data_IF_871816310383
#
_entry.id   IF_871816310383
#
_cell.length_a   1.000
_cell.length_b   1.000
_cell.length_c   1.000
_cell.angle_alpha   90.00
_cell.angle_beta   90.00
_cell.angle_gamma   90.00
#
_symmetry.space_group_name_H-M   'P 1'
#
loop_
_entity.id
_entity.type
_entity.pdbx_description
1 polymer ?
#
# COMPACT_ATOMS: atom_id res chain seq x y z
N UNK A 1 -13.98 -40.92 3.00
CA UNK A 1 -13.06 -40.73 2.04
C UNK A 1 -13.27 -40.00 0.97
N UNK A 2 -12.65 -38.86 0.70
CA UNK A 2 -13.05 -37.95 -0.88
C UNK A 2 -12.37 -39.27 -2.14
N UNK A 3 -13.38 -39.80 -2.50
CA UNK A 3 -13.38 -40.39 -3.86
C UNK A 3 -13.79 -39.60 -4.83
N UNK A 4 -13.25 -39.49 -6.19
CA UNK A 4 -13.38 -38.57 -7.18
C UNK A 4 -14.46 -40.06 -8.16
N UNK A 5 -15.29 -39.71 -8.21
CA UNK A 5 -16.33 -41.29 -9.15
C UNK A 5 -15.69 -41.47 -10.31
N UNK A 6 -15.95 -42.71 -10.80
CA UNK A 6 -15.61 -43.19 -11.66
C UNK A 6 -15.65 -42.35 -13.42
N UNK A 7 -15.14 -42.02 -13.88
CA UNK A 7 -15.40 -40.90 -15.80
C UNK A 7 -16.08 -39.90 -14.92
N UNK A 8 -15.21 -39.41 -14.11
CA UNK A 8 -15.64 -37.58 -13.35
C UNK A 8 -15.76 -36.90 -14.70
N UNK A 9 -16.42 -36.37 -15.66
CA UNK A 9 -16.11 -35.18 -16.96
C UNK A 9 -15.90 -33.90 -16.65
N UNK A 10 -15.90 -33.74 -15.88
CA UNK A 10 -14.68 -32.50 -15.69
C UNK A 10 -13.42 -32.24 -15.33
N UNK A 11 -12.73 -33.46 -14.76
CA UNK A 11 -11.36 -34.07 -14.23
C UNK A 11 -10.78 -34.30 -16.10
N UNK A 12 -11.58 -35.09 -16.41
CA UNK A 12 -11.30 -35.38 -17.59
C UNK A 12 -10.90 -34.45 -18.74
N UNK A 13 -11.41 -33.52 -18.70
CA UNK A 13 -11.71 -32.42 -19.38
C UNK A 13 -10.49 -31.31 -19.68
N UNK A 14 -10.23 -31.28 -17.78
CA UNK A 14 -9.43 -30.23 -17.17
C UNK A 14 -8.08 -31.43 -17.96
N UNK A 15 -7.97 -32.46 -17.14
CA UNK A 15 -6.31 -33.17 -18.08
C UNK A 15 -6.21 -33.13 -19.23
N UNK A 16 -7.44 -33.24 -20.60
CA UNK A 16 -7.12 -32.39 -21.81
C UNK A 16 -6.52 -31.81 -21.93
N UNK A 17 -7.04 -30.64 -21.58
CA UNK A 17 -7.01 -29.23 -21.74
C UNK A 17 -5.59 -28.87 -21.21
N UNK A 18 -4.91 -29.73 -20.03
CA UNK A 18 -3.89 -29.52 -19.19
C UNK A 18 -3.07 -30.85 -20.26
N UNK A 19 -3.23 -31.46 -20.75
CA UNK A 19 -2.48 -32.79 -21.70
C UNK A 19 -1.71 -33.52 -20.53
N UNK A 20 -2.29 -33.84 -19.42
CA UNK A 20 -1.72 -34.53 -18.15
C UNK A 20 -2.50 -35.66 -17.68
N UNK A 21 -2.12 -36.66 -17.38
CA UNK A 21 -2.46 -37.85 -17.00
C UNK A 21 -3.60 -37.93 -15.50
N UNK A 22 -4.80 -38.92 -16.14
CA UNK A 22 -6.02 -38.58 -15.49
C UNK A 22 -5.80 -39.35 -14.06
N UNK A 23 -5.11 -40.13 -14.06
CA UNK A 23 -4.75 -41.29 -12.98
C UNK A 23 -4.03 -40.41 -11.78
N UNK A 24 -3.22 -40.10 -12.62
CA UNK A 24 -2.21 -39.31 -11.76
C UNK A 24 -2.96 -37.91 -10.89
N UNK A 25 -3.21 -37.31 -11.82
CA UNK A 25 -4.54 -36.18 -11.35
C UNK A 25 -5.27 -36.29 -10.26
N UNK A 26 -6.06 -37.50 -10.61
CA UNK A 26 -6.93 -37.61 -9.44
C UNK A 26 -6.30 -38.12 -8.08
N UNK A 27 -5.28 -39.12 -8.17
CA UNK A 27 -4.50 -39.96 -7.10
C UNK A 27 -4.48 -38.27 -5.89
N UNK A 28 -3.68 -37.75 -6.78
CA UNK A 28 -2.81 -36.03 -6.09
C UNK A 28 -3.82 -35.08 -5.82
N UNK A 29 -5.09 -34.98 -6.18
CA UNK A 29 -6.04 -34.41 -5.79
C UNK A 29 -6.81 -34.48 -4.64
N UNK A 30 -6.81 -35.97 -3.89
CA UNK A 30 -6.86 -36.85 -2.68
C UNK A 30 -6.41 -37.10 -2.16
N UNK A 31 -4.51 -37.36 -2.08
CA UNK A 31 -4.06 -37.54 -1.50
C UNK A 31 -2.87 -36.54 -1.32
N UNK A 32 -2.01 -36.64 0.03
CA UNK A 32 -1.11 -35.67 0.08
C UNK A 32 -0.12 -36.37 0.49
N UNK A 33 1.54 -36.26 0.12
CA UNK A 33 2.61 -36.62 0.05
C UNK A 33 3.15 -35.96 1.56
N UNK A 34 3.57 -36.65 2.63
CA UNK A 34 4.14 -36.19 3.80
C UNK A 34 6.06 -36.61 3.82
N UNK A 35 6.32 -35.62 3.97
CA UNK A 35 7.99 -36.18 4.34
C UNK A 35 8.09 -35.24 5.46
N UNK A 36 8.78 -37.03 6.13
CA UNK A 36 9.79 -36.65 7.59
C UNK A 36 11.18 -36.22 7.17
N UNK A 37 11.96 -36.70 8.49
CA UNK A 37 13.11 -36.43 8.06
C UNK A 37 14.10 -37.80 7.75
N UNK A 38 13.34 -39.19 8.17
CA UNK A 38 13.44 -40.75 8.13
C UNK A 38 12.77 -40.63 6.59
N UNK A 39 10.91 -41.01 6.21
CA UNK A 39 10.85 -41.51 5.37
C UNK A 39 9.94 -40.39 4.87
N UNK A 40 9.14 -40.81 3.86
CA UNK A 40 7.59 -40.10 2.63
C UNK A 40 6.70 -41.38 2.64
N UNK A 41 5.83 -40.71 3.58
CA UNK A 41 4.32 -41.99 3.30
C UNK A 41 3.30 -40.67 2.26
N UNK A 42 2.07 -41.47 2.08
CA UNK A 42 1.46 -40.87 1.34
C UNK A 42 -0.22 -41.27 2.20
N UNK A 43 -0.60 -39.65 2.46
CA UNK A 43 -2.38 -40.27 2.97
C UNK A 43 -3.63 -39.33 2.13
N UNK A 44 -4.57 -40.46 2.45
CA UNK A 44 -5.58 -39.55 1.87
C UNK A 44 -5.73 -38.51 2.59
N UNK A 45 -6.45 -37.24 1.96
CA UNK A 45 -7.32 -35.97 2.78
C UNK A 45 -8.39 -36.36 2.95
N UNK A 46 -9.14 -34.93 3.21
CA UNK A 46 -10.51 -35.30 4.03
C UNK A 46 -11.00 -34.44 2.38
N UNK A 47 -12.66 -34.30 2.35
CA UNK A 47 -13.69 -34.00 1.13
C UNK A 47 -13.31 -32.40 1.25
N UNK A 48 -13.17 -31.62 2.51
CA UNK A 48 -12.79 -29.89 3.02
C UNK A 48 -11.19 -29.79 2.45
N UNK A 49 -10.58 -30.42 2.61
CA UNK A 49 -9.21 -30.69 2.57
C UNK A 49 -8.60 -30.77 0.54
N UNK A 50 -9.56 -31.32 0.43
CA UNK A 50 -9.50 -32.07 -1.41
C UNK A 50 -10.01 -30.70 -1.85
N UNK A 51 -10.95 -30.01 -1.37
CA UNK A 51 -11.45 -29.03 -2.24
C UNK A 51 -10.67 -27.61 -2.23
N UNK A 52 -10.23 -27.57 -0.99
CA UNK A 52 -9.13 -25.71 -0.87
C UNK A 52 -7.99 -26.05 -1.44
N UNK A 53 -7.39 -27.48 -1.45
CA UNK A 53 -6.08 -27.86 -2.38
C UNK A 53 -6.19 -27.72 -3.91
N UNK A 54 -7.48 -28.17 -4.35
CA UNK A 54 -8.29 -28.04 -5.74
C UNK A 54 -8.15 -26.74 -6.26
N UNK A 55 -8.95 -25.97 -5.28
CA UNK A 55 -8.94 -24.37 -5.39
C UNK A 55 -7.32 -23.25 -5.24
N UNK A 56 -6.69 -23.87 -4.50
CA UNK A 56 -5.42 -23.09 -4.35
C UNK A 56 -4.86 -23.82 -5.51
N UNK A 57 -4.33 -24.99 -6.14
CA UNK A 57 -3.51 -25.41 -7.30
C UNK A 57 -4.44 -24.40 -9.02
N UNK A 58 -5.55 -24.07 -8.85
CA UNK A 58 -6.69 -23.20 -9.88
C UNK A 58 -6.24 -21.79 -9.63
N UNK A 59 -5.69 -21.09 -8.00
CA UNK A 59 -5.43 -20.01 -8.10
C UNK A 59 -3.73 -20.35 -7.91
N UNK A 60 -3.16 -20.94 -8.40
CA UNK A 60 -2.00 -21.55 -8.88
C UNK A 60 -1.47 -21.19 -9.97
N UNK A 61 -1.77 -21.83 -10.84
CA UNK A 61 -2.13 -21.50 -12.34
C UNK A 61 -2.51 -20.38 -12.91
N UNK A 62 -3.89 -19.65 -11.91
CA UNK A 62 -3.53 -18.78 -12.65
C UNK A 62 -3.08 -17.35 -12.47
N UNK A 63 -2.50 -17.53 -11.63
CA UNK A 63 -1.15 -16.79 -10.98
C UNK A 63 -0.29 -16.71 -12.27
N UNK A 64 0.67 -18.02 -12.06
CA UNK A 64 1.24 -18.24 -13.21
C UNK A 64 1.21 -17.52 -14.52
N UNK A 65 0.03 -18.40 -15.05
CA UNK A 65 -0.52 -17.49 -16.42
C UNK A 65 -0.68 -15.95 -16.58
N UNK A 66 -0.96 -15.25 -15.46
CA UNK A 66 -0.93 -14.22 -15.43
C UNK A 66 0.53 -13.11 -15.16
N UNK A 67 1.38 -13.86 -14.69
CA UNK A 67 2.61 -13.53 -14.66
C UNK A 67 3.45 -13.62 -15.84
N UNK A 68 3.13 -14.90 -16.74
CA UNK A 68 3.67 -15.51 -18.16
C UNK A 68 2.96 -14.36 -19.04
N UNK A 69 1.87 -13.97 -19.10
CA UNK A 69 1.50 -13.07 -19.77
C UNK A 69 1.98 -11.67 -19.69
N UNK A 70 1.75 -11.11 -18.41
CA UNK A 70 2.56 -9.74 -18.47
C UNK A 70 4.18 -9.59 -18.78
N UNK A 71 4.54 -11.05 -18.64
CA UNK A 71 6.17 -10.84 -18.83
C UNK A 71 6.24 -10.77 -20.53
N UNK A 72 5.30 -11.43 -20.87
CA UNK A 72 5.41 -11.59 -22.81
C UNK A 72 5.14 -10.02 -23.10
N UNK A 73 3.80 -9.03 -22.60
CA UNK A 73 3.81 -8.19 -22.77
C UNK A 73 4.97 -7.09 -22.10
N UNK A 74 5.44 -7.21 -21.26
CA UNK A 74 7.15 -6.40 -21.16
C UNK A 74 7.84 -6.34 -21.96
N UNK A 75 7.73 -7.52 -21.91
CA UNK A 75 9.24 -7.91 -23.39
C UNK A 75 8.68 -7.59 -24.64
N UNK A 76 7.93 -7.54 -25.48
CA UNK A 76 7.02 -6.81 -26.35
C UNK A 76 7.19 -5.17 -26.29
N UNK A 77 6.83 -4.79 -25.66
CA UNK A 77 7.29 -3.50 -24.90
C UNK A 77 8.19 -3.01 -24.99
N UNK A 78 9.27 -4.10 -24.55
CA UNK A 78 10.72 -3.77 -24.16
C UNK A 78 11.01 -2.77 -25.23
N UNK A 79 11.92 -1.53 -25.32
CA UNK A 79 12.65 -0.56 -25.79
C UNK A 79 14.25 -1.07 -25.92
N UNK A 80 14.86 -1.45 -26.93
CA UNK A 80 16.23 -1.62 -27.04
C UNK A 80 17.64 -0.60 -27.09
N UNK A 81 16.88 0.57 -26.72
CA UNK A 81 17.42 1.60 -26.15
C UNK A 81 16.80 1.98 -24.67
N UNK A 82 18.38 2.15 -23.93
CA UNK A 82 17.77 2.42 -22.70
C UNK A 82 17.18 3.82 -22.21
N UNK A 83 16.40 3.40 -21.67
CA UNK A 83 15.30 5.15 -21.63
C UNK A 83 15.71 6.40 -20.87
N UNK A 84 15.59 7.37 -20.77
CA UNK A 84 16.56 8.78 -20.50
C UNK A 84 15.49 9.20 -19.23
N UNK A 85 13.98 8.81 -19.19
CA UNK A 85 13.42 9.31 -18.26
C UNK A 85 12.02 8.77 -18.13
N UNK A 86 11.04 8.27 -17.57
CA UNK A 86 9.55 7.74 -17.39
C UNK A 86 8.60 8.42 -16.39
N UNK A 87 7.45 8.00 -17.02
CA UNK A 87 6.79 8.11 -16.20
C UNK A 87 5.84 7.15 -15.68
N UNK A 88 5.40 6.67 -14.49
CA UNK A 88 5.27 5.73 -13.82
C UNK A 88 3.83 6.32 -13.51
N UNK A 89 2.74 5.22 -14.00
CA UNK A 89 1.41 5.43 -13.83
C UNK A 89 0.98 4.07 -12.77
N UNK A 90 0.41 4.69 -11.55
CA UNK A 90 0.40 3.35 -10.28
C UNK A 90 -1.14 3.53 -10.42
N UNK A 91 -2.04 2.52 -11.18
CA UNK A 91 -2.98 1.96 -11.01
C UNK A 91 -3.42 1.12 -9.59
N UNK A 92 -4.05 1.49 -8.44
CA UNK A 92 -4.38 0.54 -7.48
C UNK A 92 -5.49 0.65 -6.75
N UNK A 93 -6.10 -0.57 -5.97
CA UNK A 93 -7.09 -0.23 -4.95
C UNK A 93 -7.08 0.22 -4.12
N UNK A 94 -7.84 1.56 -4.51
CA UNK A 94 -8.34 2.24 -3.19
C UNK A 94 -8.54 1.87 -0.93
N UNK A 95 -8.38 2.41 -0.68
CA UNK A 95 -8.98 2.05 0.56
C UNK A 95 -10.24 0.99 0.76
N UNK A 96 -10.18 0.13 0.93
CA UNK A 96 -11.41 -0.81 0.87
C UNK A 96 -12.24 -1.11 2.48
N UNK A 97 -13.34 -0.98 2.65
CA UNK A 97 -14.35 -1.55 3.91
C UNK A 97 -15.77 -1.83 3.96
N UNK A 98 -15.67 -3.18 3.81
CA UNK A 98 -16.91 -4.14 3.89
C UNK A 98 -17.52 -4.30 5.10
N UNK A 99 -18.40 -4.95 5.19
CA UNK A 99 -19.19 -5.81 6.23
C UNK A 99 -18.10 -7.04 6.58
N UNK A 100 -17.83 -7.56 6.00
CA UNK A 100 -16.77 -8.71 6.35
C UNK A 100 -15.57 -8.51 5.35
N UNK A 101 -14.46 -8.08 5.98
CA UNK A 101 -13.23 -7.81 5.73
C UNK A 101 -12.12 -9.29 6.02
N UNK A 102 -10.97 -9.39 4.72
CA UNK A 102 -10.34 -10.94 4.72
C UNK A 102 -8.73 -9.74 4.93
N UNK A 103 -7.96 -11.26 4.74
CA UNK A 103 -6.61 -10.82 4.18
C UNK A 103 -6.33 -10.26 2.89
N UNK A 104 -7.10 -10.27 2.11
CA UNK A 104 -7.09 -9.13 0.52
C UNK A 104 -7.60 -7.97 1.18
N UNK A 105 -8.72 -7.76 1.49
CA UNK A 105 -8.62 -5.86 1.87
C UNK A 105 -7.60 -5.81 3.01
N UNK A 106 -6.79 -6.47 4.04
CA UNK A 106 -5.56 -6.19 4.94
C UNK A 106 -4.48 -5.56 4.52
N UNK A 107 -4.01 -6.38 2.97
CA UNK A 107 -3.41 -6.07 1.91
C UNK A 107 -3.20 -4.75 1.39
N UNK A 108 -4.56 -4.60 0.91
CA UNK A 108 -5.30 -3.33 -0.03
C UNK A 108 -4.82 -2.66 0.96
N UNK A 109 -5.21 -2.66 2.15
CA UNK A 109 -5.18 -1.32 3.18
C UNK A 109 -3.95 -0.86 3.67
N UNK A 110 -3.05 -1.79 3.69
CA UNK A 110 -1.92 -2.20 4.22
C UNK A 110 -1.05 -0.97 3.03
N UNK A 111 -1.07 -1.35 1.61
CA UNK A 111 -0.82 -0.45 0.37
C UNK A 111 -1.39 0.80 0.47
N UNK A 112 -2.33 1.20 0.71
CA UNK A 112 -2.85 2.03 1.05
C UNK A 112 -2.26 2.94 1.98
N UNK A 113 -2.10 2.92 3.34
CA UNK A 113 -0.92 3.37 3.83
C UNK A 113 0.32 3.97 3.91
N UNK A 114 0.54 2.88 3.04
CA UNK A 114 2.23 3.13 2.54
C UNK A 114 1.90 4.48 1.45
N UNK A 115 1.36 4.20 0.41
CA UNK A 115 1.20 5.29 -0.13
C UNK A 115 0.54 6.83 0.50
N UNK A 116 -0.35 7.13 1.47
CA UNK A 116 -0.66 7.86 2.02
C UNK A 116 0.43 8.23 3.10
N UNK A 117 1.25 6.84 3.61
CA UNK A 117 2.57 7.96 4.19
C UNK A 117 3.73 8.77 3.20
N UNK A 118 3.61 8.30 1.94
CA UNK A 118 4.86 9.05 0.62
C UNK A 118 3.85 10.27 0.31
N UNK A 119 2.66 10.57 0.17
CA UNK A 119 1.62 11.69 0.18
C UNK A 119 2.10 12.88 1.25
N UNK A 120 1.44 12.14 2.43
CA UNK A 120 2.00 13.04 3.45
C UNK A 120 3.42 13.81 3.86
N UNK A 121 4.40 12.84 3.01
CA UNK A 121 5.62 13.45 3.34
C UNK A 121 6.35 14.41 2.42
N UNK A 122 5.57 14.06 0.78
CA UNK A 122 5.60 14.77 0.12
C UNK A 122 5.28 16.08 -0.12
N UNK A 123 3.86 16.26 0.23
CA UNK A 123 3.05 17.55 0.58
C UNK A 123 3.83 18.44 2.00
N UNK A 124 4.34 17.39 2.89
CA UNK A 124 5.05 18.40 3.81
C UNK A 124 6.17 19.08 2.89
N UNK A 125 7.04 18.00 2.19
CA UNK A 125 8.44 18.33 2.11
C UNK A 125 7.91 19.62 1.01
N UNK A 126 6.92 19.78 0.10
CA UNK A 126 6.56 20.87 -0.79
C UNK A 126 6.09 22.50 0.10
N UNK A 127 5.76 21.88 1.08
CA UNK A 127 5.24 23.28 2.19
C UNK A 127 5.93 23.74 2.73
N UNK A 128 7.29 22.88 3.48
CA UNK A 128 8.20 23.30 3.59
C UNK A 128 9.59 23.91 3.10
N UNK A 129 9.60 23.63 1.77
CA UNK A 129 10.23 24.12 0.80
C UNK A 129 9.96 25.74 0.21
N UNK A 130 8.60 25.90 -0.07
CA UNK A 130 7.91 27.18 -0.02
C UNK A 130 8.13 28.01 1.19
N UNK A 131 8.05 27.42 2.42
CA UNK A 131 8.36 28.21 3.31
C UNK A 131 9.61 28.56 3.77
N UNK A 132 10.69 28.11 3.04
CA UNK A 132 12.53 28.23 3.46
C UNK A 132 12.53 28.88 2.29
N UNK A 133 11.96 29.42 1.18
CA UNK A 133 12.21 30.22 -0.57
C UNK A 133 11.64 31.31 0.21
N UNK A 134 10.33 31.69 1.13
CA UNK A 134 10.09 32.88 1.43
C UNK A 134 10.37 33.47 3.12
N UNK A 135 11.93 32.41 2.99
CA UNK A 135 12.26 33.05 4.32
C UNK A 135 10.80 33.12 5.79
N UNK A 136 10.14 32.17 5.64
CA UNK A 136 9.28 31.70 6.67
C UNK A 136 10.11 30.90 8.04
N UNK A 137 10.05 31.46 9.22
CA UNK A 137 10.11 31.23 10.29
C UNK A 137 9.00 29.19 10.28
N UNK A 138 9.62 28.35 10.12
CA UNK A 138 9.30 26.90 10.69
C UNK A 138 8.43 26.61 11.33
N UNK A 139 7.32 26.79 11.44
CA UNK A 139 6.63 25.99 12.76
C UNK A 139 6.15 24.85 12.47
N UNK A 140 7.14 23.95 13.02
CA UNK A 140 6.33 22.57 13.09
C UNK A 140 4.31 22.22 12.67
N UNK A 141 3.99 22.35 11.28
CA UNK A 141 2.84 21.73 11.27
C UNK A 141 2.72 20.86 11.94
N UNK A 142 1.34 20.51 13.12
CA UNK A 142 1.07 19.42 13.37
C UNK A 142 0.25 18.76 12.18
N UNK A 143 1.53 17.26 11.84
CA UNK A 143 0.95 16.83 10.80
C UNK A 143 0.42 14.93 11.45
N UNK A 144 -0.48 14.64 10.39
CA UNK A 144 -0.95 12.95 10.82
C UNK A 144 0.32 12.02 10.47
N UNK A 145 1.28 12.07 11.04
CA UNK A 145 1.87 10.32 11.03
C UNK A 145 1.12 9.62 10.82
N UNK A 146 1.06 8.79 10.23
CA UNK A 146 0.25 7.39 9.80
C UNK A 146 1.47 6.26 10.07
N UNK A 147 2.96 6.58 9.98
CA UNK A 147 3.88 5.59 10.56
C UNK A 147 3.60 4.23 11.44
N UNK A 148 2.78 5.02 13.04
CA UNK A 148 2.70 4.03 13.82
C UNK A 148 1.50 2.79 13.24
N UNK A 149 0.91 3.25 12.14
CA UNK A 149 0.36 2.41 11.79
C UNK A 149 0.67 1.02 10.81
N UNK A 150 1.44 1.82 10.24
CA UNK A 150 2.64 1.06 9.34
C UNK A 150 3.53 0.06 10.80
N UNK A 151 3.87 1.26 11.01
CA UNK A 151 5.00 -0.16 12.30
C UNK A 151 4.13 -1.53 12.79
N UNK A 152 2.59 -0.76 13.40
CA UNK A 152 1.96 -2.07 13.88
C UNK A 152 1.70 -3.33 12.74
N UNK A 153 1.61 -3.18 11.63
CA UNK A 153 1.37 -3.71 10.53
C UNK A 153 2.68 -4.29 10.01
N UNK A 154 4.07 -3.98 9.68
CA UNK A 154 4.67 -4.36 9.22
C UNK A 154 6.16 -5.17 10.36
N UNK A 155 6.59 -4.41 11.49
CA UNK A 155 7.59 -4.26 12.09
C UNK A 155 7.53 -5.57 12.63
N UNK A 156 8.82 -6.09 13.36
CA UNK A 156 8.97 -6.84 13.91
C UNK A 156 8.15 -6.83 15.30
N UNK A 157 7.31 -8.26 14.96
CA UNK A 157 6.46 -8.28 16.12
C UNK A 157 5.00 -7.53 16.01
N UNK A 158 4.92 -7.15 14.42
CA UNK A 158 3.26 -6.47 13.99
C UNK A 158 2.60 -7.30 13.46
N UNK A 159 1.62 -7.42 12.94
CA UNK A 159 0.89 -8.07 12.37
C UNK A 159 1.17 -8.88 11.52
N UNK A 160 2.15 -8.72 10.00
CA UNK A 160 2.28 -9.39 8.98
C UNK A 160 3.55 -10.43 9.91
N UNK A 161 4.08 -10.21 11.05
CA UNK A 161 5.14 -10.74 11.27
C UNK A 161 4.39 -12.68 12.00
N UNK A 162 4.20 -11.80 12.80
CA UNK A 162 3.33 -12.36 13.81
C UNK A 162 2.13 -13.85 12.56
N UNK A 163 1.59 -13.18 11.50
CA UNK A 163 0.96 -14.51 11.01
C UNK A 163 1.71 -15.09 10.35
N UNK A 164 3.08 -14.26 9.69
CA UNK A 164 4.58 -15.93 9.18
C UNK A 164 4.88 -16.22 10.15
N UNK A 165 4.66 -16.01 11.46
CA UNK A 165 5.31 -16.82 12.82
C UNK A 165 4.50 -18.30 13.10
N UNK A 166 2.98 -17.84 13.10
CA UNK A 166 2.05 -18.58 13.25
C UNK A 166 1.98 -19.76 12.20
N UNK A 167 2.14 -19.30 10.86
CA UNK A 167 1.88 -19.95 9.88
C UNK A 167 3.00 -21.25 9.55
N UNK A 168 4.07 -20.88 10.43
CA UNK A 168 5.43 -21.56 10.69
C UNK A 168 4.81 -22.64 11.90
N UNK A 169 3.98 -22.68 12.85
CA UNK A 169 3.83 -23.56 13.70
C UNK A 169 3.10 -24.57 13.36
N UNK A 170 3.18 -25.68 13.89
CA UNK A 170 2.53 -27.13 12.96
C UNK A 170 1.11 -27.81 13.58
N UNK A 171 0.49 -26.90 14.78
CA UNK A 171 -0.61 -26.53 15.19
C UNK A 171 -1.38 -25.26 15.15
N UNK A 172 -0.45 -24.14 14.53
CA UNK A 172 -1.51 -23.22 14.45
C UNK A 172 -2.25 -22.92 13.43
N UNK A 173 -3.52 -22.06 14.26
CA UNK A 173 -4.57 -21.90 13.53
C UNK A 173 -5.26 -20.06 13.71
N UNK A 174 -6.14 -19.71 13.13
CA UNK A 174 -6.05 -18.67 12.71
C UNK A 174 -6.75 -18.28 14.58
N UNK A 175 -7.56 -19.80 15.53
CA UNK A 175 -7.85 -18.45 16.71
C UNK A 175 -6.44 -18.65 17.55
N UNK A 176 -5.55 -19.31 17.04
CA UNK A 176 -4.39 -19.53 18.17
C UNK A 176 -3.48 -18.31 17.80
N UNK A 177 -3.64 -17.75 16.38
CA UNK A 177 -2.90 -16.15 15.78
C UNK A 177 -3.63 -14.83 16.39
N UNK A 178 -4.68 -15.32 16.66
CA UNK A 178 -5.83 -14.40 17.34
C UNK A 178 -5.50 -13.21 18.58
N UNK A 179 -5.43 -14.74 19.54
CA UNK A 179 -4.86 -14.62 20.66
C UNK A 179 -3.40 -14.27 20.98
N UNK A 180 -2.84 -14.47 19.60
CA UNK A 180 -1.35 -13.90 19.73
C UNK A 180 -1.00 -12.38 19.12
N UNK A 181 -2.31 -12.10 18.54
CA UNK A 181 -2.37 -10.75 18.48
C UNK A 181 -2.79 -9.76 19.65
N UNK A 182 -4.07 -10.53 20.29
CA UNK A 182 -4.78 -9.79 21.29
C UNK A 182 -3.16 -9.82 22.35
N UNK A 183 -2.41 -10.91 22.77
CA UNK A 183 -1.53 -10.42 23.94
C UNK A 183 -0.32 -9.62 23.25
N UNK A 184 -0.02 -9.25 21.99
CA UNK A 184 0.85 -8.54 21.72
C UNK A 184 0.46 -6.80 21.84
N UNK A 185 -0.67 -6.77 21.07
CA UNK A 185 -1.05 -5.16 20.84
C UNK A 185 -2.26 -4.89 21.32
N UNK A 186 -2.80 -5.70 22.51
CA UNK A 186 -4.22 -5.35 22.73
C UNK A 186 -3.37 -4.84 24.04
N UNK A 187 -4.52 -3.18 24.44
CA UNK A 187 -3.97 -2.34 25.60
C UNK A 187 -2.42 -1.76 25.64
N UNK A 188 -1.61 -2.06 24.70
CA UNK A 188 -0.24 -1.92 24.68
C UNK A 188 0.11 -0.82 23.13
N UNK A 189 -0.98 -0.94 22.30
CA UNK A 189 -1.08 0.07 20.72
C UNK A 189 -2.91 0.51 21.11
N UNK A 190 -2.14 1.94 20.77
CA UNK A 190 -3.89 3.01 20.46
C UNK A 190 -4.61 2.35 19.17
N UNK A 191 -3.89 1.68 18.22
CA UNK A 191 -4.47 1.58 16.75
C UNK A 191 -4.63 0.26 16.92
N UNK A 192 -4.54 -0.35 17.82
CA UNK A 192 -4.87 -2.09 17.64
C UNK A 192 -6.36 -1.91 18.86
N UNK A 193 -7.50 -2.57 18.12
CA UNK A 193 -8.62 -2.65 19.00
C UNK A 193 -9.19 -4.53 19.19
N UNK A 194 -10.06 -4.66 19.85
CA UNK A 194 -10.25 -6.18 19.82
C UNK A 194 -12.00 -5.95 19.96
N UNK A 195 -13.18 -6.45 19.02
CA UNK A 195 -14.44 -6.35 18.97
C UNK A 195 -14.64 -7.04 20.34
N UNK A 196 -15.93 -6.25 20.80
CA UNK A 196 -16.24 -6.39 22.32
C UNK A 196 -16.88 -8.32 22.15
N UNK A 197 -17.81 -8.34 21.46
CA UNK A 197 -18.38 -9.83 20.97
C UNK A 197 -17.71 -10.70 19.87
N UNK A 198 -16.44 -10.92 19.54
CA UNK A 198 -15.71 -11.25 18.96
C UNK A 198 -14.24 -11.85 19.71
N UNK A 199 -14.29 -13.24 19.24
CA UNK A 199 -12.17 -13.53 19.88
C UNK A 199 -11.67 -13.66 18.38
N UNK A 200 -12.20 -13.97 17.32
CA UNK A 200 -12.26 -14.52 16.17
C UNK A 200 -12.03 -13.17 14.93
N UNK A 201 -11.98 -11.80 15.61
CA UNK A 201 -11.60 -10.41 14.52
C UNK A 201 -10.67 -9.40 15.28
N UNK A 202 -9.96 -8.80 14.89
CA UNK A 202 -9.11 -7.41 15.09
C UNK A 202 -9.36 -6.46 14.41
N UNK A 203 -9.44 -5.28 14.95
CA UNK A 203 -9.62 -3.59 14.39
C UNK A 203 -8.42 -3.17 14.46
N UNK A 204 -8.15 -2.56 12.97
CA UNK A 204 -6.89 -1.24 12.90
C UNK A 204 -7.32 -0.35 12.83
N UNK A 205 -7.01 0.51 13.53
CA UNK A 205 -7.23 1.92 13.24
C UNK A 205 -6.49 2.93 12.25
N UNK A 206 -6.74 2.56 11.02
CA UNK A 206 -6.24 3.30 9.85
C UNK A 206 -6.19 4.95 9.41
N UNK A 207 -5.54 5.37 8.72
CA UNK A 207 -5.78 6.84 8.65
C UNK A 207 -7.07 7.20 8.21
N UNK A 208 -7.65 6.05 7.35
CA UNK A 208 -9.27 6.03 6.36
C UNK A 208 -10.27 6.47 7.53
N UNK A 209 -10.60 4.78 8.57
CA UNK A 209 -11.35 4.86 9.18
C UNK A 209 -11.13 3.45 9.98
N UNK A 210 -11.77 2.70 11.29
CA UNK A 210 -11.44 1.69 12.13
C UNK A 210 -12.15 0.83 10.99
N UNK A 211 -11.34 -0.48 10.49
CA UNK A 211 -11.77 -1.64 9.70
C UNK A 211 -11.11 -2.61 10.56
N UNK A 212 -12.84 -3.56 10.73
CA UNK A 212 -12.63 -4.58 11.55
C UNK A 212 -12.07 -6.33 10.56
N UNK A 213 -10.99 -6.67 10.64
CA UNK A 213 -10.88 -8.54 9.95
C UNK A 213 -11.03 -9.29 10.66
N UNK A 214 -11.88 -10.26 9.65
CA UNK A 214 -12.41 -11.32 10.23
C UNK A 214 -10.82 -12.18 10.34
N UNK A 215 -10.23 -13.05 11.21
CA UNK A 215 -9.09 -13.69 11.26
C UNK A 215 -9.18 -15.38 10.85
N UNK A 216 -10.37 -15.54 10.49
CA UNK A 216 -10.74 -17.19 9.73
C UNK A 216 -10.07 -16.69 8.32
N UNK A 217 -9.58 -18.14 7.82
CA UNK A 217 -8.79 -18.35 6.61
C UNK A 217 -7.55 -17.36 6.42
N UNK A 218 -6.89 -16.44 7.39
CA UNK A 218 -5.64 -15.44 6.94
C UNK A 218 -4.38 -16.61 7.08
N UNK A 219 -4.26 -17.61 7.89
CA UNK A 219 -3.31 -18.34 7.93
C UNK A 219 -3.24 -19.37 6.57
N UNK A 220 -4.64 -19.63 6.47
CA UNK A 220 -4.32 -20.49 5.01
C UNK A 220 -3.90 -19.25 4.02
N UNK A 221 -4.94 -18.60 3.76
CA UNK A 221 -4.64 -17.39 2.74
C UNK A 221 -3.17 -17.31 2.28
N UNK A 222 -2.32 -17.25 3.82
CA UNK A 222 -0.73 -16.40 3.90
C UNK A 222 0.16 -17.10 3.11
N UNK A 223 0.01 -18.48 3.54
CA UNK A 223 0.16 -19.97 2.91
C UNK A 223 0.57 -20.41 1.77
N UNK A 224 -0.71 -19.70 1.07
CA UNK A 224 -1.01 -20.11 -0.44
C UNK A 224 -0.36 -21.79 -1.15
N UNK A 225 -0.74 -22.72 0.16
CA UNK A 225 0.56 -23.55 -0.02
C UNK A 225 -0.49 -24.64 -1.11
N UNK A 226 -0.16 -24.66 -2.25
CA UNK A 226 -0.14 -26.15 -3.32
C UNK A 226 0.86 -27.17 -2.83
N UNK A 227 0.24 -28.15 -3.14
CA UNK A 227 0.72 -29.73 -3.05
C UNK A 227 1.73 -29.62 -4.13
N UNK A 228 2.93 -30.16 -4.14
CA UNK A 228 3.92 -29.95 -4.63
C UNK A 228 3.94 -31.50 -5.78
N UNK A 229 3.09 -32.67 -5.81
CA UNK A 229 2.94 -33.58 -6.26
C UNK A 229 1.80 -33.24 -7.56
N UNK A 230 0.84 -32.28 -7.16
CA UNK A 230 0.08 -31.68 -8.33
C UNK A 230 0.63 -31.00 -9.26
N UNK A 231 1.91 -29.95 -8.24
CA UNK A 231 2.70 -29.18 -9.53
C UNK A 231 3.19 -29.93 -10.26
N UNK A 232 3.98 -31.37 -9.90
CA UNK A 232 4.69 -32.20 -10.81
C UNK A 232 3.94 -32.91 -11.85
N UNK A 233 2.34 -33.15 -11.06
CA UNK A 233 1.80 -33.73 -12.87
C UNK A 233 1.45 -32.48 -13.80
N UNK A 234 1.44 -31.30 -13.40
CA UNK A 234 1.33 -30.14 -14.67
C UNK A 234 2.51 -29.91 -14.98
N UNK A 235 3.69 -30.20 -14.65
CA UNK A 235 5.20 -29.90 -15.10
C UNK A 235 5.39 -31.24 -16.04
N UNK A 236 4.75 -32.49 -15.68
CA UNK A 236 4.98 -33.65 -16.46
C UNK A 236 3.93 -33.36 -18.13
N UNK A 237 3.15 -31.84 -18.37
CA UNK A 237 2.01 -31.85 -19.23
C UNK A 237 2.97 -32.18 -20.34
N UNK A 238 1.68 -32.78 -21.59
CA UNK A 238 2.19 -32.89 -22.79
C UNK A 238 2.43 -31.04 -23.87
N UNK A 239 1.54 -30.39 -23.07
CA UNK A 239 1.17 -29.01 -23.51
C UNK A 239 2.78 -27.83 -23.03
N UNK A 240 3.19 -27.95 -24.17
CA UNK A 240 4.32 -26.97 -24.01
C UNK A 240 4.21 -25.59 -23.14
N UNK A 241 3.22 -24.86 -23.55
CA UNK A 241 2.53 -23.62 -23.04
C UNK A 241 2.89 -23.94 -21.27
N UNK A 242 2.11 -24.88 -20.71
CA UNK A 242 1.82 -24.97 -19.67
C UNK A 242 3.47 -25.92 -18.85
N UNK A 243 4.12 -26.11 -19.28
CA UNK A 243 5.41 -26.49 -19.05
C UNK A 243 6.28 -25.46 -18.72
N UNK A 244 6.37 -24.03 -19.87
CA UNK A 244 6.56 -23.01 -19.48
C UNK A 244 6.56 -21.87 -18.49
N UNK A 245 5.01 -22.48 -18.24
CA UNK A 245 4.43 -21.66 -17.09
C UNK A 245 4.90 -21.78 -15.27
N UNK A 246 5.73 -23.20 -15.52
CA UNK A 246 6.05 -23.87 -14.20
C UNK A 246 8.54 -23.71 -14.34
N UNK A 247 8.61 -23.93 -15.25
CA UNK A 247 9.60 -23.65 -15.39
C UNK A 247 10.61 -22.62 -14.59
N UNK A 248 10.06 -21.59 -14.35
CA UNK A 248 10.95 -19.85 -13.72
C UNK A 248 11.02 -20.34 -12.34
N UNK A 249 10.21 -21.29 -11.62
CA UNK A 249 10.58 -21.47 -10.15
C UNK A 249 12.08 -22.63 -9.90
N UNK A 250 12.75 -22.87 -10.84
CA UNK A 250 14.13 -23.32 -10.75
C UNK A 250 15.14 -21.94 -10.72
N UNK A 251 15.10 -20.60 -11.32
CA UNK A 251 15.51 -19.65 -11.96
C UNK A 251 15.88 -18.78 -11.00
N UNK A 252 15.11 -18.65 -10.49
CA UNK A 252 14.57 -17.92 -8.71
C UNK A 252 15.65 -18.53 -7.40
N UNK A 253 16.25 -19.49 -7.71
CA UNK A 253 17.43 -20.02 -6.65
C UNK A 253 18.56 -19.40 -6.32
N UNK A 254 18.79 -19.14 -7.88
CA UNK A 254 20.41 -18.32 -7.76
C UNK A 254 20.11 -16.93 -7.95
N UNK A 255 21.02 -16.45 -7.12
CA UNK A 255 20.74 -14.95 -7.00
C UNK A 255 21.54 -14.10 -8.17
N UNK A 256 20.77 -13.64 -9.26
CA UNK A 256 21.22 -13.36 -10.10
C UNK A 256 22.38 -12.03 -10.56
N UNK A 257 23.59 -12.21 -10.72
CA UNK A 257 24.64 -11.70 -10.66
C UNK A 257 24.29 -10.41 -11.55
N UNK A 258 24.25 -9.20 -10.64
CA UNK A 258 24.77 -7.78 -10.93
C UNK A 258 26.00 -7.68 -11.69
N UNK A 259 26.56 -7.68 -12.66
CA UNK A 259 27.29 -6.88 -13.40
C UNK A 259 27.70 -5.78 -13.27
N UNK A 260 28.84 -5.89 -12.30
CA UNK A 260 29.64 -4.53 -11.88
C UNK A 260 30.41 -3.69 -12.76
N UNK A 261 29.77 -2.86 -12.86
CA UNK A 261 31.10 -1.77 -13.49
C UNK A 261 31.36 -0.88 -12.85
N UNK A 262 32.64 -0.86 -12.01
CA UNK A 262 34.11 -0.15 -11.92
C UNK A 262 33.90 0.78 -10.79
N UNK A 263 34.49 0.58 -9.76
CA UNK A 263 35.37 1.59 -8.74
C UNK A 263 35.93 0.66 -7.73
N UNK A 264 37.33 0.67 -7.76
CA UNK A 264 38.30 0.69 -6.03
C UNK A 264 38.17 1.68 -5.06
N UNK A 265 37.90 1.55 -4.33
CA UNK A 265 39.28 1.58 -3.05
C UNK A 265 39.47 0.77 -2.53
N UNK A 266 41.04 0.91 -1.64
CA UNK A 266 41.64 -0.27 -1.17
C UNK A 266 41.21 -0.38 0.58
N UNK A 267 41.86 -2.10 0.84
CA UNK A 267 42.72 -2.12 2.17
C UNK A 267 41.31 -2.50 3.22
N UNK A 268 41.38 -3.32 3.73
CA UNK A 268 41.13 -4.36 5.23
C UNK A 268 41.47 -5.39 5.36
N UNK A 269 41.96 -6.25 6.16
CA UNK A 269 42.73 -6.92 6.35
C UNK A 269 41.40 -8.49 6.20
N UNK A 270 42.06 -9.71 6.12
CA UNK A 270 41.25 -10.43 5.73
C UNK A 270 41.29 -11.72 6.88
N UNK A 271 39.75 -11.58 8.05
CA UNK A 271 39.76 -12.46 9.18
C UNK A 271 38.86 -14.22 8.39
N UNK A 272 40.17 -14.81 9.16
CA UNK A 272 39.32 -16.22 8.82
C UNK A 272 37.95 -16.71 8.57
N UNK A 273 37.47 -17.57 8.21
CA UNK A 273 36.08 -18.32 8.43
C UNK A 273 36.26 -19.52 9.41
N UNK A 274 35.43 -19.32 10.39
CA UNK A 274 35.66 -20.34 11.17
C UNK A 274 34.66 -21.76 10.18
N UNK A 275 34.74 -23.02 10.31
CA UNK A 275 34.38 -24.17 9.57
C UNK A 275 33.29 -24.76 10.43
N UNK A 276 31.88 -23.78 10.09
CA UNK A 276 30.61 -24.24 10.53
C UNK A 276 30.43 -26.18 9.97
N UNK A 277 29.85 -26.82 10.57
CA UNK A 277 29.49 -28.25 10.98
C UNK A 277 28.52 -28.59 9.67
N UNK A 278 28.66 -29.70 8.18
CA UNK A 278 27.97 -30.05 7.84
C UNK A 278 26.77 -30.48 8.28
N UNK A 279 25.49 -30.26 7.87
CA UNK A 279 24.67 -30.79 8.51
C UNK A 279 23.06 -29.95 8.83
N UNK A 280 22.68 -29.02 8.55
CA UNK A 280 21.39 -28.14 8.52
C UNK A 280 21.12 -27.58 7.21
N UNK A 281 20.53 -28.80 6.61
CA UNK A 281 19.68 -27.94 5.03
C UNK A 281 17.95 -27.41 5.86
N UNK A 282 18.23 -26.13 6.58
CA UNK A 282 17.33 -25.35 6.98
C UNK A 282 16.61 -25.90 5.21
N UNK A 283 15.23 -26.28 5.79
CA UNK A 283 14.10 -26.11 4.91
C UNK A 283 13.33 -24.79 4.92
N UNK A 284 14.14 -23.94 3.43
CA UNK A 284 13.78 -22.65 3.24
C UNK A 284 12.38 -23.02 3.20
N UNK A 285 11.51 -22.22 4.39
CA UNK A 285 9.85 -22.19 4.05
C UNK A 285 9.45 -21.30 3.37
N UNK A 286 8.77 -21.84 1.87
CA UNK A 286 8.47 -21.02 0.83
C UNK A 286 7.85 -19.32 1.78
N UNK A 287 8.33 -18.78 0.85
CA UNK A 287 8.11 -16.88 1.13
C UNK A 287 6.45 -17.10 0.90
N UNK A 288 5.57 -16.70 2.30
CA UNK A 288 4.35 -16.28 2.09
C UNK A 288 3.89 -15.35 1.48
N UNK A 289 2.05 -14.90 1.04
CA UNK A 289 1.92 -14.05 0.43
C UNK A 289 2.49 -12.68 1.39
N UNK A 290 1.87 -12.78 2.39
CA UNK A 290 1.73 -11.55 3.31
C UNK A 290 4.00 -11.12 3.31
N UNK A 291 4.83 -11.92 2.89
CA UNK A 291 5.67 -11.21 3.18
C UNK A 291 6.36 -10.97 1.36
N UNK A 292 6.05 -11.58 0.70
CA UNK A 292 5.89 -11.08 -0.73
C UNK A 292 5.73 -9.56 -0.93
N UNK A 293 4.39 -9.60 -0.54
CA UNK A 293 3.85 -8.48 -1.08
C UNK A 293 4.33 -7.08 -0.08
N UNK A 294 4.66 -7.35 1.32
CA UNK A 294 5.66 -6.07 1.64
C UNK A 294 6.61 -6.40 1.02
N UNK A 295 7.41 -7.10 0.32
CA UNK A 295 8.89 -6.84 -0.15
C UNK A 295 8.49 -5.93 -1.74
N UNK A 296 7.34 -6.60 -2.21
CA UNK A 296 7.39 -5.86 -3.38
C UNK A 296 6.27 -4.18 -3.28
N UNK A 297 5.58 -4.27 -1.94
CA UNK A 297 5.28 -2.80 -1.89
C UNK A 297 6.55 -2.02 -1.79
N UNK A 298 7.50 -2.38 -1.22
CA UNK A 298 8.34 -1.55 -0.11
C UNK A 298 9.68 -1.36 -1.50
N UNK A 299 9.53 -2.11 -2.62
CA UNK A 299 10.34 -1.96 -3.79
C UNK A 299 9.56 -0.78 -4.91
N UNK A 300 8.33 -1.06 -4.86
CA UNK A 300 7.59 0.10 -5.68
C UNK A 300 7.51 1.51 -4.85
N UNK A 301 7.54 1.32 -3.21
CA UNK A 301 7.65 2.35 -2.72
C UNK A 301 8.89 3.32 -2.86
N UNK A 302 9.99 2.70 -3.08
CA UNK A 302 11.74 2.90 -3.67
C UNK A 302 11.45 3.51 -4.53
N UNK A 303 10.80 3.29 -5.51
CA UNK A 303 10.82 3.67 -6.79
C UNK A 303 9.98 4.81 -6.99
N UNK A 304 8.82 5.05 -6.41
CA UNK A 304 7.99 6.16 -6.49
C UNK A 304 8.45 6.96 -5.54
N UNK A 305 8.95 6.91 -4.06
CA UNK A 305 9.63 8.43 -3.51
C UNK A 305 11.22 8.59 -4.85
N UNK A 306 11.75 7.73 -5.58
CA UNK A 306 12.82 8.86 -6.02
C UNK A 306 12.04 10.15 -7.63
N UNK A 307 10.52 9.61 -7.44
CA UNK A 307 10.23 10.46 -8.81
C UNK A 307 8.99 11.60 -8.30
N UNK A 308 8.75 12.80 -8.88
CA UNK A 308 7.64 13.54 -8.44
C UNK A 308 6.46 13.16 -8.35
N UNK A 309 5.53 12.96 -7.39
CA UNK A 309 4.48 12.29 -7.71
C UNK A 309 3.34 13.38 -8.32
N UNK A 310 2.42 12.95 -9.16
CA UNK A 310 1.08 13.74 -9.47
C UNK A 310 0.05 12.96 -8.82
N UNK A 311 -0.92 13.41 -8.10
CA UNK A 311 -1.99 12.77 -7.79
C UNK A 311 -3.27 12.91 -8.19
N UNK A 312 -3.82 11.93 -8.43
CA UNK A 312 -5.66 12.12 -8.94
C UNK A 312 -6.50 11.62 -8.20
N UNK A 313 -7.16 11.89 -7.35
CA UNK A 313 -8.07 11.04 -6.33
C UNK A 313 -9.64 11.11 -6.84
N UNK A 314 -9.90 10.01 -7.63
CA UNK A 314 -11.07 9.39 -8.27
C UNK A 314 -11.98 9.06 -6.86
N UNK A 315 -13.30 9.60 -6.93
CA UNK A 315 -14.35 9.73 -5.99
C UNK A 315 -15.50 8.78 -6.42
N UNK A 316 -15.86 7.99 -6.22
CA UNK A 316 -17.03 7.44 -7.01
C UNK A 316 -19.02 7.72 -6.22
N UNK A 317 -19.59 8.47 -7.40
CA UNK A 317 -20.27 9.63 -7.00
C UNK A 317 -21.42 8.55 -6.70
N UNK A 318 -22.26 7.30 -6.98
CA UNK A 318 -22.68 6.04 -6.15
C UNK A 318 -22.01 4.74 -6.42
N UNK A 319 -23.11 3.80 -5.26
CA UNK A 319 -22.74 2.77 -5.54
C UNK A 319 -23.28 1.86 -6.50
N UNK A 320 -24.32 2.54 -7.17
CA UNK A 320 -25.18 2.19 -8.52
C UNK A 320 -24.89 1.67 -9.76
N UNK A 321 -23.28 2.54 -9.93
CA UNK A 321 -22.99 3.09 -11.50
C UNK A 321 -23.84 4.09 -12.15
N UNK A 322 -24.78 4.99 -11.95
CA UNK A 322 -25.98 5.46 -12.33
C UNK A 322 -24.82 7.13 -12.69
N UNK A 323 -25.07 7.65 -13.91
CA UNK A 323 -24.43 8.53 -14.61
C UNK A 323 -24.72 9.60 -13.40
N UNK A 324 -24.19 10.85 -13.57
CA UNK A 324 -24.37 12.20 -12.66
C UNK A 324 -25.12 11.86 -11.46
N UNK A 325 -25.64 10.98 -10.35
CA UNK A 325 -26.01 10.84 -9.32
C UNK A 325 -25.12 10.26 -8.34
N UNK A 326 -25.46 11.28 -7.34
CA UNK A 326 -24.52 12.30 -6.29
C UNK A 326 -24.56 11.49 -4.66
N UNK A 327 -24.02 10.50 -3.94
CA UNK A 327 -24.58 10.11 -2.31
C UNK A 327 -23.38 11.01 -1.76
N UNK A 328 -24.13 12.18 -1.27
CA UNK A 328 -23.16 13.17 -0.21
C UNK A 328 -22.73 12.39 0.93
N UNK A 329 -22.91 11.10 1.53
CA UNK A 329 -22.66 10.79 2.77
C UNK A 329 -21.27 9.80 2.04
N UNK A 330 -21.43 9.07 0.90
CA UNK A 330 -20.58 8.10 0.28
C UNK A 330 -19.58 8.90 -0.28
N UNK A 331 -19.67 10.54 -0.62
CA UNK A 331 -18.41 11.21 -1.24
C UNK A 331 -17.66 11.29 0.13
N UNK A 332 -18.19 11.92 1.13
CA UNK A 332 -17.72 12.67 2.55
C UNK A 332 -16.47 11.46 3.28
N UNK A 333 -17.23 9.96 3.11
CA UNK A 333 -16.48 8.89 3.61
C UNK A 333 -15.15 8.76 2.53
N UNK A 334 -15.68 8.71 1.40
CA UNK A 334 -14.07 8.82 0.32
C UNK A 334 -12.75 9.83 0.40
N UNK A 335 -13.56 10.86 0.73
CA UNK A 335 -12.28 12.25 0.99
C UNK A 335 -11.66 12.01 1.95
N UNK A 336 -12.37 11.35 3.33
CA UNK A 336 -11.42 11.13 4.18
C UNK A 336 -10.59 10.00 4.02
N UNK A 337 -11.11 8.69 2.88
CA UNK A 337 -10.14 7.68 2.76
C UNK A 337 -9.76 7.85 2.12
N UNK A 338 -8.98 9.26 1.14
CA UNK A 338 -8.07 9.18 0.20
C UNK A 338 -7.81 10.65 0.97
N UNK A 339 -7.57 10.94 2.33
CA UNK A 339 -6.59 12.21 2.86
C UNK A 339 -7.14 13.15 2.12
N UNK A 340 -7.71 13.52 1.86
CA UNK A 340 -8.26 14.60 1.37
C UNK A 340 -8.84 16.09 2.41
N UNK A 341 -8.99 15.51 2.97
CA UNK A 341 -9.38 16.54 4.00
C UNK A 341 -8.26 16.78 5.29
N UNK A 342 -7.75 15.59 5.31
CA UNK A 342 -6.10 15.87 6.21
C UNK A 342 -5.06 17.33 5.37
N UNK A 343 -5.48 16.68 4.01
CA UNK A 343 -4.22 18.12 3.10
C UNK A 343 -5.26 19.38 2.90
N UNK A 344 -6.67 19.23 3.33
CA UNK A 344 -7.19 20.72 3.29
C UNK A 344 -7.06 21.13 4.89
N UNK A 345 -7.26 20.33 5.79
CA UNK A 345 -6.35 21.05 6.82
C UNK A 345 -5.37 21.23 7.06
N UNK A 346 -3.81 20.91 6.25
CA UNK A 346 -2.82 21.19 6.71
C UNK A 346 -2.74 22.59 5.20
N UNK A 347 -3.50 22.33 4.71
CA UNK A 347 -3.48 23.86 3.89
C UNK A 347 -3.83 25.08 4.19
N UNK A 348 -5.23 24.29 4.95
CA UNK A 348 -5.98 25.66 5.68
C UNK A 348 -5.40 26.06 6.92
N UNK A 349 -4.57 25.13 7.58
CA UNK A 349 -3.51 25.84 8.86
C UNK A 349 -2.21 26.27 8.18
N UNK A 350 -1.68 26.34 7.31
CA UNK A 350 -1.02 27.60 6.35
C UNK A 350 -1.63 28.50 6.20
N UNK A 351 -1.38 28.62 5.05
CA UNK A 351 -1.70 30.19 4.57
C UNK A 351 -2.16 30.10 3.49
N UNK A 352 -3.36 29.59 2.76
CA UNK A 352 -3.81 29.14 1.39
C UNK A 352 -4.05 30.06 0.50
N UNK A 353 -4.29 31.37 1.13
CA UNK A 353 -3.97 32.67 0.25
C UNK A 353 -2.78 33.57 0.07
N UNK A 354 -2.26 33.51 -1.27
CA UNK A 354 -0.94 33.83 -1.18
C UNK A 354 -0.76 34.86 -2.59
N UNK A 355 -0.53 36.16 -2.40
CA UNK A 355 -1.11 37.05 -3.40
C UNK A 355 0.38 38.16 -3.49
N UNK A 356 1.20 38.32 -4.71
CA UNK A 356 2.44 39.27 -4.84
C UNK A 356 2.00 40.49 -4.89
N UNK A 357 2.92 41.42 -3.57
CA UNK A 357 2.75 42.82 -3.87
C UNK A 357 2.15 43.42 -4.88
N UNK A 358 2.08 42.87 -6.39
CA UNK A 358 1.48 43.63 -7.53
C UNK A 358 0.28 43.25 -8.16
N UNK A 359 0.21 41.86 -7.47
CA UNK A 359 -1.49 41.29 -7.79
C UNK A 359 -2.38 41.81 -6.52
N UNK A 360 -1.76 42.27 -5.14
CA UNK A 360 -2.62 42.65 -4.51
C UNK A 360 -2.79 44.44 -4.28
N UNK A 361 -1.67 45.00 -4.47
CA UNK A 361 -1.70 45.98 -5.29
C UNK A 361 -2.55 46.76 -6.20
N UNK A 362 -3.13 46.04 -7.78
CA UNK A 362 -3.86 46.14 -8.42
C UNK A 362 -4.99 45.87 -8.35
N UNK A 363 -5.28 44.82 -7.47
CA UNK A 363 -6.72 44.26 -6.98
C UNK A 363 -7.36 45.15 -6.30
N UNK A 364 -6.72 45.91 -5.27
CA UNK A 364 -7.26 46.28 -3.66
C UNK A 364 -6.85 48.11 -3.81
N UNK A 365 -6.18 48.46 -4.92
CA UNK A 365 -6.03 49.88 -5.30
C UNK A 365 -7.18 50.75 -5.30
N UNK A 366 -8.71 50.61 -5.47
CA UNK A 366 -9.52 51.27 -5.50
C UNK A 366 -10.11 51.58 -4.10
N UNK A 367 -9.89 50.76 -3.36
CA UNK A 367 -10.08 51.18 -1.88
C UNK A 367 -8.51 51.95 -0.85
N UNK A 368 -7.64 52.12 -1.78
CA UNK A 368 -6.78 53.08 -1.42
C UNK A 368 -7.25 54.40 -1.41
N UNK A 369 -6.81 55.51 -0.33
CA UNK A 369 -6.74 56.77 -0.33
C UNK A 369 -5.47 57.54 -1.22
N UNK A 370 -5.68 58.13 -2.15
CA UNK A 370 -4.41 58.71 -3.07
C UNK A 370 -3.02 58.94 -2.09
N UNK A 371 -3.00 59.97 -0.85
CA UNK A 371 -1.85 59.83 -0.16
C UNK A 371 -1.55 58.90 0.62
N UNK A 372 -1.94 57.73 0.42
CA UNK A 372 -1.49 56.28 1.10
C UNK A 372 -0.62 55.36 -0.14
N UNK A 373 -0.89 55.79 -1.21
CA UNK A 373 0.21 55.54 -2.26
C UNK A 373 1.08 55.98 -2.59
N UNK A 374 2.23 55.06 -2.39
CA UNK A 374 3.80 55.26 -2.11
C UNK A 374 4.50 54.80 -3.35
N UNK A 375 5.55 55.32 -3.69
CA UNK A 375 6.06 54.73 -4.75
C UNK A 375 6.89 52.86 -4.60
N UNK A 376 6.91 53.17 -3.33
CA UNK A 376 6.99 51.56 -3.17
C UNK A 376 5.46 51.21 -2.67
N UNK A 377 5.24 50.23 -3.74
CA UNK A 377 4.39 49.03 -3.84
C UNK A 377 4.08 47.87 -2.42
N UNK A 378 5.28 47.45 -1.71
CA UNK A 378 5.00 46.71 -0.59
C UNK A 378 5.03 47.17 0.48
N UNK A 379 5.73 48.61 0.70
CA UNK A 379 5.20 49.23 2.00
C UNK A 379 3.91 49.87 1.71
N UNK A 380 3.00 50.51 0.65
CA UNK A 380 1.78 50.73 0.65
C UNK A 380 0.84 49.58 0.88
N UNK A 381 0.88 48.08 0.14
CA UNK A 381 0.36 47.19 0.81
C UNK A 381 0.33 46.89 2.04
N UNK A 382 1.14 47.15 2.68
CA UNK A 382 1.28 47.16 4.51
C UNK A 382 0.38 47.73 4.87
N UNK A 383 0.44 49.00 4.61
CA UNK A 383 -0.09 50.08 5.43
C UNK A 383 -1.55 50.35 5.13
N UNK A 384 -1.64 49.77 3.61
CA UNK A 384 -3.26 49.41 3.59
C UNK A 384 -4.32 47.99 4.48
N UNK A 385 -3.32 47.07 4.43
CA UNK A 385 -3.41 45.85 5.18
C UNK A 385 -3.84 45.94 6.38
N UNK A 386 -3.10 46.67 7.49
CA UNK A 386 -2.87 47.47 8.95
C UNK A 386 -3.61 47.79 8.36
N UNK A 387 -4.86 49.17 8.20
CA UNK A 387 -5.72 49.87 7.93
C UNK A 387 -6.84 49.07 7.91
N UNK A 388 -7.17 47.86 6.76
CA UNK A 388 -8.15 47.78 6.44
C UNK A 388 -8.44 46.28 7.41
N UNK A 389 -7.70 45.98 8.17
CA UNK A 389 -8.21 45.27 9.14
C UNK A 389 -7.24 45.50 10.31
N UNK A 390 -8.53 45.92 11.48
CA UNK A 390 -8.14 46.70 12.58
C UNK A 390 -8.33 45.91 13.56
N UNK A 391 -8.92 44.48 13.57
CA UNK A 391 -8.99 43.92 14.86
C UNK A 391 -7.92 42.66 15.06
N UNK A 392 -6.41 43.40 15.28
CA UNK A 392 -5.43 42.34 15.60
C UNK A 392 -5.43 40.97 14.75
N UNK A 393 -4.83 41.32 13.24
CA UNK A 393 -3.66 40.65 12.71
C UNK A 393 -3.15 40.33 13.65
N UNK A 394 -2.75 39.72 14.53
CA UNK A 394 -1.80 38.93 14.97
C UNK A 394 -0.85 38.16 14.41
N UNK A 395 0.68 37.88 14.49
CA UNK A 395 0.96 37.56 13.94
C UNK A 395 1.25 36.21 12.74
N UNK A 396 0.06 36.15 14.12
CA UNK A 396 -0.62 34.64 13.48
C UNK A 396 -1.78 34.13 11.99
N UNK A 397 -2.10 35.39 11.70
CA UNK A 397 -3.23 35.47 10.87
C UNK A 397 -2.69 35.76 9.09
N UNK A 398 -1.64 36.81 9.39
CA UNK A 398 -0.97 36.92 8.21
C UNK A 398 0.56 37.00 8.39
N UNK A 399 1.06 36.44 7.46
CA UNK A 399 2.66 36.36 7.31
C UNK A 399 3.04 37.26 6.18
N UNK A 400 4.02 38.29 6.02
CA UNK A 400 4.64 39.37 5.02
C UNK A 400 6.16 38.21 4.79
N UNK A 401 6.03 38.84 3.53
CA UNK A 401 7.06 37.71 2.68
C UNK A 401 8.06 38.82 1.78
N UNK A 402 8.90 38.47 1.38
CA UNK A 402 10.29 39.14 0.46
C UNK A 402 9.14 39.16 -0.97
N UNK A 403 8.31 38.56 -1.57
CA UNK A 403 7.36 38.86 -2.48
C UNK A 403 5.93 39.07 -2.39
N UNK A 404 5.48 38.30 -1.62
CA UNK A 404 4.06 38.09 -1.24
C UNK A 404 3.28 38.33 0.21
N UNK A 405 2.41 38.61 0.00
CA UNK A 405 1.34 38.27 1.46
C UNK A 405 0.96 36.89 1.46
N UNK A 406 0.94 36.32 2.38
CA UNK A 406 -0.02 35.24 3.37
C UNK A 406 -0.98 35.77 3.98
N UNK A 407 -2.19 34.78 3.70
CA UNK A 407 -3.35 35.33 4.78
C UNK A 407 -4.06 34.04 5.12
N UNK A 408 -4.56 33.87 6.31
CA UNK A 408 -5.20 32.70 6.85
C UNK A 408 -6.56 32.55 5.71
N UNK A 409 -7.12 31.60 5.77
CA UNK A 409 -8.39 30.90 5.44
C UNK A 409 -9.67 32.38 5.77
N UNK A 410 -9.81 32.69 6.95
CA UNK A 410 -10.51 33.46 7.82
C UNK A 410 -10.49 35.07 7.12
N UNK A 411 -8.83 35.47 6.93
CA UNK A 411 -9.08 36.77 6.31
C UNK A 411 -9.43 36.88 5.14
N UNK A 412 -10.79 36.50 4.73
CA UNK A 412 -11.51 36.77 2.91
C UNK A 412 -11.83 38.48 3.08
N UNK A 413 -10.66 38.92 2.70
CA UNK A 413 -10.32 40.47 2.24
C UNK A 413 -12.27 40.76 1.60
N UNK A 414 -12.78 39.93 0.87
CA UNK A 414 -13.88 39.96 0.35
C UNK A 414 -14.99 40.17 1.19
N UNK A 415 -14.89 39.44 2.16
CA UNK A 415 -15.84 39.22 3.12
C UNK A 415 -15.79 40.35 4.18
N UNK A 416 -14.72 40.97 4.59
CA UNK A 416 -14.62 41.88 5.40
C UNK A 416 -15.13 43.40 4.36
N UNK A 417 -14.91 43.55 2.90
CA UNK A 417 -15.36 44.39 2.09
C UNK A 417 -16.76 44.77 1.77
N UNK A 418 -17.59 43.45 1.82
CA UNK A 418 -18.77 43.45 2.11
C UNK A 418 -19.70 44.53 3.45
N UNK A 419 -18.71 44.25 4.43
CA UNK A 419 -19.15 44.77 5.43
C UNK A 419 -18.83 46.29 5.40
N UNK A 420 -17.79 46.70 5.17
CA UNK A 420 -18.07 48.45 4.76
C UNK A 420 -18.50 48.92 3.76
N UNK A 421 -18.56 48.06 2.96
CA UNK A 421 -19.25 48.65 1.68
C UNK A 421 -20.79 49.27 1.76
N UNK A 422 -21.68 48.81 3.07
CA UNK A 422 -22.99 49.28 3.85
C UNK A 422 -23.26 50.35 4.20
N UNK A 423 -22.08 51.37 4.29
CA UNK A 423 -22.29 52.47 4.43
C UNK A 423 -21.67 53.85 3.65
#
# INVERSE_FOLDING_TARGET
MGVVEPKHEPLSIFCDLMGVDYEEMCHWLCHRKLATATETYIKPISKLQATNARDALAKHIYAKLFNWIVDHVNQALHSAVKQHSFIGVLDIYGFETFEINSFEQFCINYANEKLQQQFNLHVFKLEQEEYMKEQIPWTLIDFYDNQPCINLIESKLGILDLLDEECKMPKGTDDTWAQKLYNTHLNKCALFEKPRLSNKAFIIQHFADKVEYQCEGFLEKNKDTVFEEQIKVLKSSKFKMLTELFQDDEKAISPTSATSSGRTPLTRIPAKPTKGRPGQTGKEHKKTVGHQFRNSLHLLMETLNATTPHYVRCIKPNDFKFPFTFDEKRAVQQLRACGVLETIRISAAGFPSRWTYQEFFSRYRVLMKQKDVLSDRKQTCKNVLENLIPYKISLWDSKEMPTKFLLRPNINVHQFLMSTCRH
#
